data_IF_666329907102
#
_entry.id   IF_666329907102
#
_cell.length_a   1.000
_cell.length_b   1.000
_cell.length_c   1.000
_cell.angle_alpha   90.00
_cell.angle_beta   90.00
_cell.angle_gamma   90.00
#
_symmetry.space_group_name_H-M   'P 1'
#
loop_
_entity.id
_entity.type
_entity.pdbx_description
1 polymer ?
#
# COMPACT_ATOMS: atom_id res chain seq x y z
N UNK A 1 -5.66 6.34 4.88
CA UNK A 1 -5.90 6.20 6.14
C UNK A 1 -7.41 7.39 6.81
N UNK A 2 -7.54 8.75 6.09
CA UNK A 2 -8.43 10.10 6.22
C UNK A 2 -10.05 9.32 6.35
N UNK A 3 -10.40 8.95 5.50
CA UNK A 3 -11.48 7.92 4.99
C UNK A 3 -11.87 7.12 5.84
N UNK A 4 -10.87 6.17 6.66
CA UNK A 4 -11.54 5.26 7.21
C UNK A 4 -11.68 5.63 9.01
N UNK A 5 -11.04 6.64 9.23
CA UNK A 5 -11.16 7.60 10.43
C UNK A 5 -12.57 7.75 10.40
N UNK A 6 -13.74 8.06 9.74
CA UNK A 6 -15.29 8.67 10.00
C UNK A 6 -15.80 7.59 10.32
N UNK A 7 -15.13 5.95 10.00
CA UNK A 7 -16.45 5.27 10.73
C UNK A 7 -15.37 3.95 11.58
N UNK A 8 -14.65 4.86 12.31
CA UNK A 8 -14.39 4.31 13.53
C UNK A 8 -15.22 4.43 14.80
N UNK A 9 -15.10 3.08 15.52
CA UNK A 9 -16.09 2.85 16.42
C UNK A 9 -16.10 3.97 17.71
N UNK A 10 -15.10 4.26 17.62
CA UNK A 10 -14.57 5.06 18.94
C UNK A 10 -13.84 5.86 18.79
N UNK A 11 -13.96 7.14 19.51
CA UNK A 11 -13.36 8.33 19.53
C UNK A 11 -11.61 8.29 18.99
N UNK A 12 -11.00 7.29 20.42
CA UNK A 12 -9.44 6.39 20.60
C UNK A 12 -9.42 5.63 19.35
N UNK A 13 -10.08 5.09 18.85
CA UNK A 13 -9.64 4.36 17.36
C UNK A 13 -9.85 5.89 16.35
N UNK A 14 -10.40 6.68 16.61
CA UNK A 14 -10.49 7.53 15.27
C UNK A 14 -9.13 8.57 15.47
N UNK A 15 -9.06 8.75 16.61
CA UNK A 15 -7.91 9.65 16.77
C UNK A 15 -6.42 9.01 16.88
N UNK A 16 -6.37 7.65 16.76
CA UNK A 16 -5.47 6.75 16.34
C UNK A 16 -5.05 7.10 14.58
N UNK A 17 -6.16 6.62 13.89
CA UNK A 17 -6.79 6.68 12.31
C UNK A 17 -6.23 7.89 12.13
N UNK A 18 -6.05 8.92 12.79
CA UNK A 18 -6.34 10.44 12.60
C UNK A 18 -4.66 10.28 12.23
N UNK A 19 -3.70 9.92 13.36
CA UNK A 19 -2.29 9.92 13.58
C UNK A 19 -1.55 9.06 12.42
N UNK A 20 -2.13 8.30 12.20
CA UNK A 20 -2.04 7.00 10.64
C UNK A 20 -1.80 8.00 9.51
N UNK A 21 -2.76 8.78 9.62
CA UNK A 21 -3.03 9.40 8.05
C UNK A 21 -2.15 10.69 8.24
N UNK A 22 -1.75 11.24 9.09
CA UNK A 22 -1.09 12.66 9.54
C UNK A 22 0.58 12.49 8.97
N UNK A 23 1.04 11.02 9.48
CA UNK A 23 2.17 9.88 8.94
C UNK A 23 2.13 10.17 7.18
N UNK A 24 1.33 9.37 7.36
CA UNK A 24 0.99 9.36 5.47
C UNK A 24 1.29 10.39 4.29
N UNK A 25 0.48 12.15 5.25
CA UNK A 25 0.74 12.77 4.61
C UNK A 25 2.07 13.06 4.53
N UNK A 26 2.89 13.46 6.06
CA UNK A 26 4.75 13.78 6.01
C UNK A 26 4.73 13.18 5.12
N UNK A 27 5.03 12.09 4.68
CA UNK A 27 5.66 11.23 3.80
C UNK A 27 5.32 11.33 2.83
N UNK A 28 4.41 11.93 1.94
CA UNK A 28 3.69 12.25 0.57
C UNK A 28 4.41 13.31 0.29
N UNK A 29 4.39 14.43 1.38
CA UNK A 29 5.16 15.76 1.42
C UNK A 29 6.90 15.39 1.12
N UNK A 30 7.60 14.88 1.99
CA UNK A 30 8.63 14.48 1.31
C UNK A 30 8.75 14.51 -0.14
N UNK A 31 7.82 13.81 -0.53
CA UNK A 31 7.90 13.15 -2.17
C UNK A 31 7.65 14.01 -2.85
N UNK A 32 7.21 14.87 -2.43
CA UNK A 32 6.72 16.40 -3.45
C UNK A 32 7.30 16.89 -3.22
N UNK A 33 7.84 17.45 -2.32
CA UNK A 33 9.08 18.79 -1.93
C UNK A 33 10.28 17.76 -2.74
N UNK A 34 10.64 16.27 -2.53
CA UNK A 34 11.30 16.30 -4.05
C UNK A 34 11.45 16.46 -5.25
N UNK A 35 10.41 15.96 -5.84
CA UNK A 35 9.85 16.32 -7.03
C UNK A 35 9.57 17.97 -7.86
N UNK A 36 9.52 18.89 -6.64
CA UNK A 36 9.35 20.09 -6.66
C UNK A 36 10.90 20.75 -7.13
N UNK A 37 11.63 20.07 -5.89
CA UNK A 37 13.34 20.61 -5.96
C UNK A 37 13.94 20.28 -7.57
N UNK A 38 13.29 18.95 -8.05
CA UNK A 38 13.62 18.99 -9.76
C UNK A 38 13.30 19.43 -10.72
N UNK A 39 12.46 20.25 -10.88
CA UNK A 39 11.19 20.39 -11.33
C UNK A 39 10.21 20.09 -12.03
N UNK A 40 9.69 19.14 -11.08
CA UNK A 40 8.56 18.34 -11.47
C UNK A 40 7.65 18.42 -10.99
N UNK A 41 6.37 18.70 -11.69
CA UNK A 41 4.97 19.07 -11.43
C UNK A 41 4.43 17.96 -10.96
N UNK A 42 4.18 17.77 -9.80
CA UNK A 42 3.92 16.31 -9.02
C UNK A 42 2.56 15.98 -9.42
N UNK A 43 1.33 16.96 -9.36
CA UNK A 43 0.10 16.59 -10.00
C UNK A 43 -0.17 16.36 -11.52
N UNK A 44 0.51 16.97 -12.02
CA UNK A 44 0.50 16.53 -13.94
C UNK A 44 1.39 15.24 -13.81
N UNK A 45 2.80 14.44 -12.84
CA UNK A 45 3.05 13.52 -12.96
C UNK A 45 1.94 12.56 -12.27
N UNK A 46 1.37 12.69 -11.22
CA UNK A 46 0.05 12.34 -10.74
C UNK A 46 -1.18 11.53 -12.14
N UNK A 47 -1.28 12.59 -12.35
CA UNK A 47 -2.72 12.84 -13.30
C UNK A 47 -3.07 11.49 -13.77
N UNK A 48 -2.01 11.09 -14.43
CA UNK A 48 -2.28 9.35 -15.44
C UNK A 48 -2.87 8.63 -14.10
N UNK A 49 -2.09 8.54 -12.97
CA UNK A 49 -2.27 7.17 -12.09
C UNK A 49 -4.14 7.12 -11.15
N UNK A 50 -4.69 8.36 -11.46
CA UNK A 50 -5.73 8.66 -10.54
C UNK A 50 -7.16 7.76 -11.35
N UNK A 51 -7.12 7.35 -12.39
CA UNK A 51 -8.24 6.61 -12.73
C UNK A 51 -7.87 4.93 -12.76
N UNK A 52 -6.61 4.24 -12.47
CA UNK A 52 -6.29 3.25 -12.06
C UNK A 52 -6.86 2.88 -10.44
N UNK A 53 -6.11 4.06 -9.72
CA UNK A 53 -6.22 4.28 -8.27
C UNK A 53 -7.84 4.24 -7.96
N UNK A 54 -8.84 4.98 -8.74
CA UNK A 54 -10.22 5.09 -8.21
C UNK A 54 -10.50 3.55 -8.82
N UNK A 55 -10.32 2.88 -9.74
CA UNK A 55 -10.84 1.82 -9.80
C UNK A 55 -10.46 0.45 -9.05
N UNK A 56 -9.19 0.67 -8.16
CA UNK A 56 -8.72 -0.09 -7.02
C UNK A 56 -9.68 0.23 -6.05
N UNK A 57 -9.78 1.31 -5.74
CA UNK A 57 -10.65 1.09 -4.89
C UNK A 57 -12.07 1.44 -5.00
N UNK A 58 -12.80 1.73 -5.77
CA UNK A 58 -13.82 1.04 -6.31
C UNK A 58 -14.66 -0.54 -6.23
N UNK A 59 -13.58 -1.43 -6.53
CA UNK A 59 -12.90 -2.97 -6.53
C UNK A 59 -12.93 -3.55 -4.97
N UNK A 60 -12.42 -2.24 -4.51
CA UNK A 60 -12.14 -3.00 -2.96
C UNK A 60 -12.80 -2.06 -2.25
N UNK A 61 -13.91 -1.70 -2.17
CA UNK A 61 -14.86 -0.50 -1.03
C UNK A 61 -15.28 -1.93 0.46
N UNK A 62 -14.67 -1.58 1.36
CA UNK A 62 -14.75 -2.33 2.25
C UNK A 62 -16.46 -1.93 2.91
N UNK A 63 -16.94 -3.21 3.24
CA UNK A 63 -18.35 -3.26 3.75
C UNK A 63 -18.49 -2.66 5.13
N UNK A 64 -17.65 -3.15 6.22
CA UNK A 64 -17.51 -2.19 7.38
C UNK A 64 -15.96 -1.52 8.28
N UNK A 65 -15.98 -1.10 9.06
CA UNK A 65 -14.89 -0.56 9.83
C UNK A 65 -13.80 -1.57 9.96
N UNK A 66 -13.72 -2.67 9.96
CA UNK A 66 -12.25 -3.63 10.25
C UNK A 66 -12.22 -4.22 8.61
N UNK A 67 -12.64 -4.43 7.57
CA UNK A 67 -12.71 -4.18 6.21
C UNK A 67 -11.85 -2.94 5.58
N UNK A 68 -12.17 -1.74 6.40
CA UNK A 68 -11.43 -0.71 5.80
C UNK A 68 -9.92 -0.94 6.76
N UNK A 69 -10.00 -1.11 7.68
CA UNK A 69 -8.70 -0.82 8.57
C UNK A 69 -7.86 -1.70 7.84
N UNK A 70 -8.12 -3.48 7.28
CA UNK A 70 -7.17 -4.26 7.09
C UNK A 70 -6.62 -3.80 5.10
N UNK A 71 -7.90 -2.89 4.73
CA UNK A 71 -7.57 -2.56 3.62
C UNK A 71 -6.33 -1.31 3.71
N UNK A 72 -6.35 -0.94 4.69
CA UNK A 72 -5.64 0.61 4.89
C UNK A 72 -4.24 -0.28 5.51
N UNK A 73 -3.75 -0.82 6.03
CA UNK A 73 -3.04 -1.96 6.86
C UNK A 73 -1.74 -2.63 5.53
N UNK A 74 -3.32 -3.57 4.75
CA UNK A 74 -2.73 -4.06 3.40
C UNK A 74 -2.42 -3.41 2.58
N UNK A 75 -3.37 -2.36 1.83
CA UNK A 75 -2.82 -1.75 0.97
C UNK A 75 -1.89 -0.70 0.97
N UNK A 76 -1.53 0.44 2.29
CA UNK A 76 -0.43 0.69 2.54
C UNK A 76 0.86 -0.40 2.27
N UNK A 77 1.05 -1.30 2.85
CA UNK A 77 1.94 -2.30 2.99
C UNK A 77 2.52 -2.85 1.77
N UNK A 78 1.23 -3.31 0.54
CA UNK A 78 1.72 -3.93 -1.01
C UNK A 78 2.36 -2.23 -1.48
N UNK A 79 1.73 -1.38 -1.38
CA UNK A 79 2.19 -0.11 -1.99
C UNK A 79 4.13 -0.02 -1.27
N UNK A 80 3.83 0.20 -0.12
CA UNK A 80 5.83 0.25 0.50
C UNK A 80 6.29 -0.71 -0.20
N UNK A 81 5.68 -1.78 -0.08
CA UNK A 81 7.05 -3.36 -1.01
C UNK A 81 7.07 -2.95 -2.43
N UNK A 82 6.28 -2.46 -3.16
CA UNK A 82 6.55 -2.25 -4.58
C UNK A 82 7.50 -1.08 -4.66
N UNK A 83 7.19 -0.25 -4.06
CA UNK A 83 8.20 1.27 -3.78
C UNK A 83 9.45 0.48 -3.49
N UNK A 84 9.59 -0.12 -2.37
CA UNK A 84 11.11 -0.88 -1.76
C UNK A 84 11.83 -1.36 -3.44
N UNK A 85 10.85 -2.14 -4.02
CA UNK A 85 11.32 -2.95 -5.08
C UNK A 85 11.55 -2.09 -6.23
N UNK A 86 11.39 -0.81 -6.43
CA UNK A 86 11.38 0.40 -7.58
C UNK A 86 12.40 1.24 -7.27
N UNK A 87 12.45 1.17 -6.02
CA UNK A 87 13.75 1.62 -5.19
C UNK A 87 15.29 1.43 -6.28
N UNK A 88 15.28 0.76 -6.16
CA UNK A 88 16.34 0.00 -6.82
C UNK A 88 16.64 0.76 -8.30
N UNK A 89 16.28 1.31 -9.18
CA UNK A 89 15.60 1.83 -10.47
C UNK A 89 16.02 3.37 -10.56
N UNK A 90 15.92 3.68 -9.50
CA UNK A 90 15.83 5.39 -9.35
C UNK A 90 17.05 5.90 -8.93
N UNK A 91 17.84 6.84 -8.83
CA UNK A 91 18.90 7.10 -8.82
C UNK A 91 19.18 7.53 -6.90
N UNK A 92 20.42 7.86 -6.52
CA UNK A 92 20.80 7.88 -5.05
C UNK A 92 20.03 8.70 -4.37
N UNK A 93 19.79 9.51 -4.60
CA UNK A 93 19.17 10.92 -4.70
C UNK A 93 17.54 10.68 -3.93
N UNK A 94 16.94 10.00 -5.01
CA UNK A 94 15.61 9.71 -4.97
C UNK A 94 15.45 8.67 -4.29
N UNK A 95 16.47 7.49 -4.24
CA UNK A 95 16.38 6.53 -3.48
C UNK A 95 16.43 6.68 -2.09
N UNK A 96 17.14 7.81 -1.68
CA UNK A 96 17.17 8.14 -0.49
C UNK A 96 15.66 8.77 0.63
N UNK A 97 15.18 9.33 -0.68
CA UNK A 97 13.93 9.67 -0.21
C UNK A 97 13.19 9.24 -0.02
N UNK A 98 12.96 8.00 -0.86
CA UNK A 98 12.06 7.51 -1.23
C UNK A 98 11.92 6.35 0.37
N UNK A 99 13.43 6.09 0.49
CA UNK A 99 13.64 5.21 2.09
C UNK A 99 13.25 6.31 3.26
N UNK A 100 13.33 7.09 3.18
CA UNK A 100 12.75 7.89 4.37
C UNK A 100 11.18 8.13 4.31
N UNK A 101 10.60 7.94 3.37
CA UNK A 101 9.14 7.78 3.37
C UNK A 101 8.93 6.37 3.42
N UNK A 102 9.02 5.33 3.74
CA UNK A 102 8.98 4.14 3.28
C UNK A 102 9.06 3.68 5.13
N UNK A 103 9.86 4.63 6.05
CA UNK A 103 10.08 4.12 7.18
C UNK A 103 9.11 3.94 7.91
N UNK A 104 8.48 3.14 8.50
CA UNK A 104 7.24 2.71 9.16
C UNK A 104 7.68 3.13 11.20
N UNK A 105 7.66 3.55 10.98
CA UNK A 105 7.77 3.72 13.06
C UNK A 105 6.59 3.45 13.33
N UNK A 106 6.36 1.95 13.49
CA UNK A 106 5.76 1.37 14.71
C UNK A 106 3.91 1.38 14.71
N UNK A 107 3.68 2.16 13.50
CA UNK A 107 2.18 2.67 13.34
C UNK A 107 1.18 0.72 12.70
N UNK A 108 2.16 -0.17 12.22
CA UNK A 108 1.20 -1.76 12.32
C UNK A 108 0.97 -2.34 13.59
N UNK A 109 1.71 -2.00 14.66
CA UNK A 109 0.88 -2.15 15.70
C UNK A 109 -0.53 -2.22 16.21
N UNK A 110 -0.97 -0.64 15.95
CA UNK A 110 -2.10 -0.26 16.48
C UNK A 110 -3.16 -1.23 15.49
N UNK A 111 -3.19 -1.46 14.22
CA UNK A 111 -4.00 -2.18 12.86
C UNK A 111 -4.02 -3.59 13.25
N UNK A 112 -2.83 -4.32 13.93
CA UNK A 112 -2.72 -5.71 13.98
C UNK A 112 -3.49 -5.77 15.28
N UNK A 113 -3.18 -5.37 16.46
CA UNK A 113 -3.99 -5.39 17.69
C UNK A 113 -5.21 -4.96 17.56
N UNK A 114 -6.18 -4.03 16.88
CA UNK A 114 -7.79 -4.25 17.02
C UNK A 114 -8.27 -5.43 15.89
N UNK A 115 -7.35 -5.96 14.57
CA UNK A 115 -7.87 -7.30 14.08
C UNK A 115 -8.17 -8.15 14.46
N UNK A 116 -6.85 -8.63 15.59
CA UNK A 116 -6.21 -9.77 16.78
C UNK A 116 -7.68 -9.57 17.71
N UNK A 117 -7.97 -8.39 18.07
CA UNK A 117 -8.85 -8.63 19.12
C UNK A 117 -10.41 -8.94 18.48
N UNK A 118 -10.61 -8.37 17.36
CA UNK A 118 -11.79 -8.59 16.54
C UNK A 118 -11.95 -10.40 16.34
N UNK A 119 -10.88 -10.59 15.84
CA UNK A 119 -10.87 -12.38 15.50
C UNK A 119 -11.64 -13.33 16.79
N UNK A 120 -10.41 -12.83 17.79
CA UNK A 120 -11.12 -13.44 18.93
C UNK A 120 -12.21 -13.19 19.64
N UNK A 121 -12.99 -12.30 19.60
CA UNK A 121 -14.69 -12.36 19.47
C UNK A 121 -15.56 -12.52 18.74
N UNK A 122 -15.02 -12.57 17.25
CA UNK A 122 -15.78 -13.34 16.15
C UNK A 122 -14.86 -13.96 15.40
N UNK A 123 -15.21 -15.50 15.80
CA UNK A 123 -14.61 -16.08 14.53
C UNK A 123 -14.76 -16.47 12.92
N UNK A 124 -15.92 -15.69 12.99
CA UNK A 124 -16.75 -16.28 11.77
C UNK A 124 -15.59 -15.20 10.86
N UNK A 125 -15.32 -13.66 11.31
CA UNK A 125 -14.70 -12.82 10.68
C UNK A 125 -13.18 -13.17 10.14
N UNK A 126 -12.54 -13.94 10.57
CA UNK A 126 -11.45 -14.75 10.14
C UNK A 126 -11.01 -15.37 8.83
N UNK A 127 -12.38 -15.71 8.36
CA UNK A 127 -12.73 -16.55 7.33
C UNK A 127 -12.57 -15.54 6.08
N UNK A 128 -13.61 -14.39 6.68
CA UNK A 128 -14.43 -13.11 5.83
C UNK A 128 -12.79 -12.24 5.59
N UNK A 129 -12.20 -11.66 6.35
CA UNK A 129 -10.71 -11.07 6.45
C UNK A 129 -9.94 -11.66 5.42
N UNK A 130 -9.60 -13.12 5.63
CA UNK A 130 -8.91 -13.50 5.18
C UNK A 130 -8.69 -14.00 3.27
N UNK A 131 -10.04 -13.65 2.88
CA UNK A 131 -10.50 -13.38 1.65
C UNK A 131 -10.79 -12.24 1.00
N UNK A 132 -10.58 -10.98 2.03
CA UNK A 132 -10.77 -9.56 1.62
C UNK A 132 -9.17 -9.59 1.50
N UNK A 133 -8.39 -9.92 2.69
CA UNK A 133 -7.34 -9.54 2.28
C UNK A 133 -6.42 -10.26 1.06
N UNK A 134 -6.75 -11.54 0.37
CA UNK A 134 -6.45 -12.29 -0.71
C UNK A 134 -7.37 -11.33 -1.90
N UNK A 135 -8.06 -10.69 -1.98
CA UNK A 135 -8.99 -9.92 -3.28
C UNK A 135 -7.83 -8.32 -2.93
N UNK A 136 -7.47 -7.63 -2.03
CA UNK A 136 -6.94 -6.94 -2.15
C UNK A 136 -5.48 -6.83 -2.36
N UNK A 137 -4.38 -7.70 -2.52
CA UNK A 137 -3.70 -8.08 -3.00
C UNK A 137 -4.01 -8.60 -4.56
N UNK A 138 -4.63 -9.13 -5.27
CA UNK A 138 -5.13 -9.72 -6.47
C UNK A 138 -5.66 -8.09 -7.43
N UNK A 139 -6.00 -7.54 -6.70
CA UNK A 139 -6.82 -6.01 -7.09
C UNK A 139 -5.36 -5.13 -7.14
N UNK A 140 -5.10 -5.19 -6.56
CA UNK A 140 -3.44 -4.37 -6.25
C UNK A 140 -2.67 -4.94 -7.41
N UNK A 141 -2.13 -6.26 -7.83
CA UNK A 141 -1.59 -6.62 -8.84
C UNK A 141 -1.60 -6.67 -9.75
N UNK A 142 -3.63 -6.48 -10.25
CA UNK A 142 -3.84 -6.28 -11.55
C UNK A 142 -3.69 -5.15 -12.03
N UNK A 143 -3.87 -3.84 -11.03
CA UNK A 143 -4.00 -2.50 -11.06
C UNK A 143 -2.42 -2.35 -11.73
N UNK A 144 -1.34 -2.84 -11.14
CA UNK A 144 -0.18 -2.78 -11.52
C UNK A 144 0.36 -3.47 -12.45
N UNK A 145 -0.21 -4.24 -12.68
CA UNK A 145 -0.02 -5.11 -14.25
C UNK A 145 -0.44 -3.77 -15.26
N UNK A 146 -1.60 -3.68 -15.57
CA UNK A 146 -2.45 -2.15 -16.01
C UNK A 146 -1.66 -1.35 -16.32
N UNK A 147 -1.24 -0.64 -15.22
CA UNK A 147 -0.16 0.60 -15.34
C UNK A 147 0.81 0.14 -16.18
N UNK A 148 1.44 -1.04 -15.68
CA UNK A 148 2.62 -1.68 -16.13
C UNK A 148 2.56 -1.49 -18.37
N UNK A 149 1.41 -2.11 -18.81
CA UNK A 149 1.22 -2.62 -20.05
C UNK A 149 0.95 -0.84 -20.59
N UNK A 150 0.50 -0.07 -19.72
CA UNK A 150 -0.07 1.30 -20.52
C UNK A 150 0.73 2.14 -20.24
N UNK A 151 2.64 2.03 -19.52
CA UNK A 151 3.27 3.02 -19.72
C UNK A 151 4.38 2.90 -19.99
N UNK A 152 5.19 3.45 -20.80
CA UNK A 152 6.42 3.11 -21.72
C UNK A 152 7.53 3.49 -20.75
N UNK A 153 7.03 4.66 -19.68
CA UNK A 153 8.19 4.42 -18.69
C UNK A 153 8.19 3.72 -17.53
N UNK A 154 7.25 3.32 -17.52
CA UNK A 154 7.40 1.91 -16.41
C UNK A 154 7.88 0.77 -17.17
N UNK A 155 7.19 0.59 -18.15
CA UNK A 155 7.94 -0.41 -19.14
C UNK A 155 9.98 -0.40 -19.46
N UNK A 156 9.88 0.73 -19.68
CA UNK A 156 11.34 1.15 -19.88
C UNK A 156 11.99 1.05 -18.71
N UNK A 157 11.63 1.75 -17.71
CA UNK A 157 12.10 1.40 -16.01
C UNK A 157 12.99 -0.13 -15.70
N UNK A 158 11.86 -1.22 -16.55
CA UNK A 158 12.07 -2.60 -16.00
C UNK A 158 12.70 -3.07 -16.82
N UNK A 159 12.68 -2.67 -17.99
CA UNK A 159 13.26 -2.95 -19.35
C UNK A 159 14.67 -2.34 -19.67
N UNK A 160 15.07 -1.15 -19.57
CA UNK A 160 15.90 -0.36 -19.67
C UNK A 160 17.01 -0.26 -18.42
N UNK A 161 16.10 -0.79 -17.63
CA UNK A 161 17.08 -1.19 -16.23
C UNK A 161 17.95 -2.55 -16.27
N UNK A 162 17.47 -3.40 -17.13
CA UNK A 162 18.75 -4.54 -17.46
C UNK A 162 17.74 -5.98 -16.56
N UNK A 163 16.36 -5.61 -16.12
CA UNK A 163 15.29 -6.35 -15.40
C UNK A 163 14.69 -7.55 -16.72
N UNK A 164 15.61 -8.72 -16.38
CA UNK A 164 14.54 -9.67 -17.27
C UNK A 164 13.39 -10.22 -16.63
N UNK A 165 12.49 -11.09 -17.30
CA UNK A 165 11.10 -11.59 -16.99
C UNK A 165 11.32 -12.28 -15.43
N UNK A 166 12.56 -13.01 -15.16
CA UNK A 166 12.39 -13.83 -13.65
C UNK A 166 12.50 -12.93 -13.21
N UNK A 167 13.09 -11.52 -13.25
CA UNK A 167 13.67 -10.87 -12.16
C UNK A 167 11.98 -10.19 -11.82
N UNK A 168 11.20 -9.69 -12.59
CA UNK A 168 9.86 -9.28 -12.29
C UNK A 168 9.32 -10.54 -11.46
N UNK A 169 8.92 -11.53 -11.88
CA UNK A 169 8.63 -12.85 -10.99
C UNK A 169 8.78 -12.67 -9.94
N UNK A 170 10.36 -12.69 -9.80
CA UNK A 170 10.78 -13.01 -8.04
C UNK A 170 10.32 -11.70 -7.28
N UNK A 171 10.17 -10.54 -7.80
CA UNK A 171 9.69 -9.36 -7.73
C UNK A 171 7.62 -9.59 -6.86
N UNK A 172 7.28 -10.19 -7.65
CA UNK A 172 5.70 -10.61 -7.50
C UNK A 172 5.73 -11.64 -6.16
N UNK A 173 6.60 -12.15 -6.65
CA UNK A 173 6.94 -13.42 -5.26
C UNK A 173 7.53 -12.81 -3.96
N UNK A 174 8.36 -12.07 -4.26
CA UNK A 174 8.41 -11.33 -3.13
C UNK A 174 7.76 -10.56 -2.56
N UNK A 175 6.58 -9.21 -2.71
CA UNK A 175 5.61 -8.93 -2.92
C UNK A 175 4.02 -9.86 -1.95
N UNK A 176 4.17 -11.19 -2.85
CA UNK A 176 3.27 -12.13 -2.23
C UNK A 176 3.61 -12.78 -1.04
N UNK A 177 4.99 -12.27 -0.64
CA UNK A 177 5.74 -13.83 0.41
C UNK A 177 5.42 -12.36 1.90
N UNK A 178 5.37 -11.25 1.22
CA UNK A 178 5.41 -10.38 2.49
C UNK A 178 3.77 -9.76 2.92
N UNK A 179 3.25 -9.83 1.70
CA UNK A 179 1.39 -9.64 1.48
C UNK A 179 1.24 -11.34 2.92
N UNK A 180 2.24 -12.26 2.90
CA UNK A 180 1.43 -13.33 3.47
C UNK A 180 1.83 -13.36 5.18
N UNK A 181 2.90 -12.78 5.12
CA UNK A 181 3.58 -12.01 6.38
C UNK A 181 2.61 -11.33 7.07
N UNK A 182 2.20 -10.31 6.45
CA UNK A 182 1.67 -9.27 7.01
C UNK A 182 0.17 -9.74 6.99
N UNK A 183 -0.62 -10.60 6.67
CA UNK A 183 -1.61 -11.12 7.03
C UNK A 183 -1.72 -12.51 7.96
N UNK A 184 -0.51 -13.04 8.50
CA UNK A 184 0.10 -13.58 9.21
C UNK A 184 -0.04 -12.84 10.81
N UNK A 185 0.63 -11.58 10.54
CA UNK A 185 0.40 -10.63 11.56
C UNK A 185 -0.45 -9.82 12.32
N UNK A 186 -1.88 -9.93 11.60
CA UNK A 186 -3.14 -9.76 12.21
C UNK A 186 -4.04 -11.53 12.60
N UNK A 187 -3.44 -12.22 12.19
CA UNK A 187 -3.80 -14.33 12.64
C UNK A 187 -4.84 -14.43 11.73
N UNK A 188 -4.23 -14.20 10.61
CA UNK A 188 -5.18 -14.23 8.70
C UNK A 188 -4.63 -15.02 7.99
N UNK A 189 -5.07 -15.59 6.91
CA UNK A 189 -4.46 -16.18 5.77
C UNK A 189 -4.54 -15.58 4.78
N UNK A 190 -3.30 -15.42 4.05
CA UNK A 190 -3.26 -14.76 2.60
C UNK A 190 -3.77 -16.30 1.66
#
# INVERSE_FOLDING_TARGET
MAAASDHAPTLALKSSMAGLAHTEFVQYSLLIEHMGSRGIDAEAAMAPFVTPFAAYHERTKPRDWIEGLVKAFVGDGIAKDFYREMSAFVDEDSRAVMTRALDDEGQSGFVVGVVRDTIKTDRAAVGRLSLWGRRLLGEALSQAQAVAVERDAMSALLVGGGVDLAEVGQMFTRLTDNHSQRMALMGLTA
#
